data_IF_315197629753
#
_entry.id   IF_315197629753
#
_cell.length_a   1.000
_cell.length_b   1.000
_cell.length_c   1.000
_cell.angle_alpha   90.00
_cell.angle_beta   90.00
_cell.angle_gamma   90.00
#
_symmetry.space_group_name_H-M   'P 1'
#
loop_
_entity.id
_entity.type
_entity.pdbx_description
1 polymer ?
#
# COMPACT_ATOMS: atom_id res chain seq x y z
N UNK A 1 -19.84 24.11 6.66
CA UNK A 1 -19.98 22.48 5.60
C UNK A 1 -18.57 21.96 6.10
N UNK A 2 -17.27 22.67 6.29
CA UNK A 2 -16.09 22.31 7.02
C UNK A 2 -15.72 21.23 8.07
N UNK A 3 -16.58 21.52 9.08
CA UNK A 3 -16.68 20.94 9.88
C UNK A 3 -17.00 19.48 10.20
N UNK A 4 -17.28 19.16 9.33
CA UNK A 4 -17.74 17.44 8.63
C UNK A 4 -16.57 16.56 8.62
N UNK A 5 -15.41 17.36 7.86
CA UNK A 5 -15.05 16.66 7.26
C UNK A 5 -13.82 16.23 8.62
N UNK A 6 -13.56 16.93 9.05
CA UNK A 6 -12.41 17.01 10.23
C UNK A 6 -12.98 15.99 11.12
N UNK A 7 -14.01 16.28 11.77
CA UNK A 7 -14.45 15.28 12.69
C UNK A 7 -14.83 13.35 11.66
N UNK A 8 -14.60 13.30 10.41
CA UNK A 8 -14.36 11.98 9.91
C UNK A 8 -12.47 12.04 9.63
N UNK A 9 -11.86 12.96 9.61
CA UNK A 9 -10.70 12.32 9.72
C UNK A 9 -10.16 12.12 11.11
N UNK A 10 -10.51 12.96 12.14
CA UNK A 10 -10.55 12.57 13.85
C UNK A 10 -11.11 10.98 14.07
N UNK A 11 -12.53 10.55 13.77
CA UNK A 11 -12.65 9.19 13.69
C UNK A 11 -12.41 8.12 13.09
N UNK A 12 -11.45 8.80 11.57
CA UNK A 12 -10.83 7.71 11.06
C UNK A 12 -9.71 7.80 11.97
N UNK A 13 -9.27 8.73 12.79
CA UNK A 13 -7.63 8.25 13.94
C UNK A 13 -8.28 7.44 14.15
N UNK A 14 -9.58 8.03 14.86
CA UNK A 14 -10.48 7.24 16.32
C UNK A 14 -10.30 5.68 15.69
N UNK A 15 -10.86 4.91 14.86
CA UNK A 15 -10.98 3.84 13.68
C UNK A 15 -9.43 3.05 13.93
N UNK A 16 -8.67 3.92 13.00
CA UNK A 16 -6.89 3.55 13.21
C UNK A 16 -7.26 3.07 14.17
N UNK A 17 -6.78 3.77 15.99
CA UNK A 17 -6.45 3.25 16.88
C UNK A 17 -7.52 2.41 17.49
N UNK A 18 -8.79 1.82 17.25
CA UNK A 18 -9.38 0.84 17.55
C UNK A 18 -8.73 -0.35 16.60
N UNK A 19 -8.39 -0.16 15.29
CA UNK A 19 -7.75 -1.05 14.63
C UNK A 19 -6.53 -1.48 14.96
N UNK A 20 -5.98 -0.72 16.25
CA UNK A 20 -4.52 -1.06 16.70
C UNK A 20 -4.96 -1.83 17.90
N UNK A 21 -5.59 -2.53 18.46
CA UNK A 21 -6.53 -3.06 19.52
C UNK A 21 -6.68 -4.49 19.16
N UNK A 22 -6.55 -4.79 17.86
CA UNK A 22 -6.69 -6.60 17.65
C UNK A 22 -5.31 -7.17 17.56
N UNK A 23 -4.84 -7.61 18.79
CA UNK A 23 -4.47 -9.00 19.18
C UNK A 23 -3.70 -9.58 17.92
N UNK A 24 -3.29 -9.29 16.79
CA UNK A 24 -2.50 -9.55 15.98
C UNK A 24 -1.08 -9.43 16.08
N UNK A 25 0.13 -9.39 16.57
CA UNK A 25 1.48 -9.25 16.63
C UNK A 25 2.44 -10.75 16.19
N UNK A 26 1.67 -11.66 16.02
CA UNK A 26 2.57 -12.79 15.91
C UNK A 26 2.27 -13.01 14.33
N UNK A 27 1.15 -12.51 13.34
CA UNK A 27 1.06 -12.74 12.16
C UNK A 27 2.29 -12.14 11.46
N UNK A 28 2.59 -10.80 12.26
CA UNK A 28 3.74 -9.99 11.44
C UNK A 28 5.37 -9.96 11.89
N UNK A 29 5.03 -11.00 12.63
CA UNK A 29 6.82 -11.82 13.22
C UNK A 29 7.60 -12.90 12.43
N UNK A 30 5.80 -13.49 11.94
CA UNK A 30 6.17 -14.38 10.99
C UNK A 30 6.47 -14.11 9.70
N UNK A 31 6.41 -13.03 8.80
CA UNK A 31 7.54 -12.35 7.86
C UNK A 31 8.68 -12.45 8.14
N UNK A 32 9.01 -11.90 9.10
CA UNK A 32 10.84 -12.19 8.93
C UNK A 32 11.23 -13.51 9.08
N UNK A 33 10.48 -14.86 9.90
CA UNK A 33 10.88 -16.18 9.92
C UNK A 33 10.60 -16.89 8.87
N UNK A 34 9.85 -16.81 7.53
CA UNK A 34 9.08 -17.31 6.62
C UNK A 34 8.83 -16.41 5.16
N UNK A 35 9.44 -16.40 4.13
CA UNK A 35 8.97 -15.69 2.90
C UNK A 35 8.50 -16.74 2.42
N UNK A 36 7.79 -17.64 2.72
CA UNK A 36 7.41 -18.80 2.15
C UNK A 36 5.34 -18.83 2.43
N UNK A 37 4.79 -18.23 3.40
CA UNK A 37 3.92 -18.58 4.18
C UNK A 37 2.98 -17.17 3.13
N UNK A 38 3.59 -16.58 2.33
CA UNK A 38 3.11 -15.34 1.35
C UNK A 38 2.32 -16.08 0.45
N UNK A 39 3.06 -17.67 -0.12
CA UNK A 39 2.59 -18.41 -1.49
C UNK A 39 0.80 -19.12 -0.82
N UNK A 40 0.92 -19.50 0.10
CA UNK A 40 -0.46 -20.56 0.33
C UNK A 40 -2.02 -19.31 0.23
N UNK A 41 -1.65 -18.23 0.62
CA UNK A 41 -2.82 -18.11 0.44
C UNK A 41 -3.04 -17.69 -0.82
N UNK A 42 -2.10 -17.39 -1.65
CA UNK A 42 -1.93 -16.99 -3.20
C UNK A 42 -2.43 -18.25 -3.41
N UNK A 43 -2.20 -19.47 -3.31
CA UNK A 43 -2.57 -20.74 -3.82
C UNK A 43 -3.58 -20.95 -3.93
N UNK A 44 -4.98 -21.24 -2.84
CA UNK A 44 -5.88 -20.73 -2.89
C UNK A 44 -6.86 -19.76 -4.11
N UNK A 45 -6.52 -18.27 -4.08
CA UNK A 45 -6.50 -17.77 -4.94
C UNK A 45 -6.36 -18.25 -6.77
N UNK A 46 -5.31 -18.48 -6.79
CA UNK A 46 -4.72 -19.34 -7.93
C UNK A 46 -5.76 -20.27 -8.28
N UNK A 47 -5.87 -21.16 -7.51
CA UNK A 47 -6.87 -22.53 -7.53
C UNK A 47 -8.33 -21.95 -7.97
N UNK A 48 -8.97 -20.87 -7.71
CA UNK A 48 -9.97 -19.85 -8.06
C UNK A 48 -10.11 -19.22 -9.55
N UNK A 49 -9.00 -18.62 -9.97
CA UNK A 49 -8.61 -18.31 -11.30
C UNK A 49 -8.07 -19.41 -12.12
N UNK A 50 -8.02 -20.86 -12.27
CA UNK A 50 -7.49 -22.07 -12.56
C UNK A 50 -8.86 -22.67 -13.69
N UNK A 51 -9.70 -22.51 -13.01
CA UNK A 51 -11.22 -23.30 -13.21
C UNK A 51 -11.78 -22.10 -14.59
N UNK A 52 -11.20 -20.78 -15.15
CA UNK A 52 -12.02 -20.12 -16.26
C UNK A 52 -11.40 -19.81 -17.32
N UNK A 53 -10.17 -20.62 -16.98
CA UNK A 53 -9.45 -20.45 -19.01
C UNK A 53 -9.68 -21.10 -20.23
N UNK A 54 -11.33 -19.98 -20.49
CA UNK A 54 -11.89 -20.53 -21.75
C UNK A 54 -11.09 -20.21 -23.32
N UNK A 55 -9.69 -20.12 -23.22
CA UNK A 55 -9.13 -19.58 -24.47
C UNK A 55 -7.55 -19.67 -24.12
N UNK A 56 -6.98 -20.57 -24.36
CA UNK A 56 -5.53 -20.44 -24.19
C UNK A 56 -4.61 -19.67 -24.71
N UNK A 57 -5.47 -19.56 -25.93
CA UNK A 57 -5.10 -18.27 -27.26
C UNK A 57 -5.90 -16.58 -27.17
N UNK A 58 -5.22 -16.05 -28.36
CA UNK A 58 -6.32 -14.51 -28.34
C UNK A 58 -6.82 -15.80 -29.99
N UNK A 59 -8.85 -14.86 -29.90
CA UNK A 59 -8.95 -15.59 -31.22
C UNK A 59 -8.68 -14.22 -32.45
N UNK A 60 -7.83 -14.19 -33.15
CA UNK A 60 -7.59 -13.64 -34.07
C UNK A 60 -7.20 -14.58 -35.32
N UNK A 61 -7.13 -14.13 -36.91
CA UNK A 61 -7.55 -14.32 -38.04
C UNK A 61 -5.63 -14.41 -38.20
N UNK A 62 -5.09 -15.57 -39.18
CA UNK A 62 -3.56 -15.91 -39.21
C UNK A 62 -3.37 -15.01 -40.33
N UNK A 63 -2.62 -13.37 -40.00
CA UNK A 63 -2.20 -12.95 -41.47
C UNK A 63 -0.11 -12.35 -40.75
N UNK A 64 0.21 -12.35 -41.95
CA UNK A 64 1.21 -11.67 -41.45
C UNK A 64 1.51 -10.18 -40.51
N UNK A 65 0.68 -9.21 -40.83
CA UNK A 65 0.22 -8.32 -40.19
C UNK A 65 0.04 -8.23 -38.57
N UNK A 66 -0.69 -9.57 -38.48
CA UNK A 66 -0.88 -9.50 -37.38
C UNK A 66 0.14 -10.16 -36.46
N UNK A 67 0.91 -11.67 -37.44
CA UNK A 67 1.90 -11.87 -36.14
C UNK A 67 2.92 -11.10 -35.93
N UNK A 68 3.16 -9.92 -36.50
CA UNK A 68 4.49 -8.79 -36.25
C UNK A 68 3.65 -7.89 -35.21
N UNK A 69 2.45 -7.51 -35.17
CA UNK A 69 1.52 -7.11 -34.13
C UNK A 69 1.99 -8.00 -33.00
N UNK A 70 1.57 -9.29 -32.55
CA UNK A 70 1.64 -9.97 -31.84
C UNK A 70 3.18 -10.47 -31.11
N UNK A 71 4.43 -10.19 -31.96
CA UNK A 71 5.31 -10.04 -31.62
C UNK A 71 5.88 -8.99 -30.95
N UNK A 72 5.46 -7.59 -31.55
CA UNK A 72 5.67 -6.23 -31.04
C UNK A 72 4.89 -6.66 -29.28
N UNK A 73 3.52 -7.05 -29.10
CA UNK A 73 2.98 -7.17 -27.90
C UNK A 73 3.97 -7.89 -26.91
N UNK A 74 4.20 -9.09 -27.75
CA UNK A 74 5.31 -9.59 -26.81
C UNK A 74 6.36 -9.35 -26.37
N UNK A 75 7.20 -8.62 -27.20
CA UNK A 75 8.53 -7.48 -26.74
C UNK A 75 8.11 -6.64 -25.87
N UNK A 76 6.77 -5.97 -25.73
CA UNK A 76 6.20 -5.11 -25.11
C UNK A 76 6.22 -5.89 -23.51
N UNK A 77 5.84 -7.19 -23.56
CA UNK A 77 5.00 -7.50 -22.64
C UNK A 77 6.49 -8.14 -21.82
N UNK A 78 7.07 -8.36 -22.34
CA UNK A 78 8.95 -8.97 -21.65
C UNK A 78 9.17 -7.59 -21.04
N UNK A 79 8.84 -6.56 -21.63
CA UNK A 79 9.80 -5.39 -21.19
C UNK A 79 9.20 -5.04 -20.05
N UNK A 80 7.73 -4.99 -20.19
CA UNK A 80 6.62 -4.41 -18.49
C UNK A 80 7.15 -5.00 -17.51
N UNK A 81 7.54 -6.31 -17.72
CA UNK A 81 7.45 -7.49 -16.46
C UNK A 81 8.74 -7.36 -15.86
N UNK A 82 9.88 -6.97 -16.69
CA UNK A 82 11.11 -6.62 -16.49
C UNK A 82 11.30 -5.27 -15.28
N UNK A 83 10.77 -4.09 -16.10
CA UNK A 83 10.09 -3.12 -15.09
C UNK A 83 9.05 -3.43 -14.39
N UNK A 84 8.32 -3.79 -13.94
CA UNK A 84 7.47 -3.93 -12.70
C UNK A 84 8.35 -4.93 -12.16
N UNK A 85 9.10 -6.08 -11.84
CA UNK A 85 9.98 -6.59 -10.91
C UNK A 85 11.09 -5.38 -10.84
N UNK A 86 11.82 -4.69 -11.34
CA UNK A 86 12.86 -3.21 -11.15
C UNK A 86 11.88 -2.37 -9.69
N UNK A 87 10.68 -2.44 -10.03
CA UNK A 87 9.60 -1.30 -9.23
C UNK A 87 9.14 -2.07 -8.53
N UNK A 88 9.25 -3.66 -7.74
CA UNK A 88 8.92 -4.37 -7.28
C UNK A 88 9.60 -3.96 -6.33
N UNK A 89 11.06 -4.27 -6.29
CA UNK A 89 12.72 -4.39 -5.75
C UNK A 89 12.75 -3.38 -5.24
N UNK A 90 12.18 -2.28 -5.67
CA UNK A 90 12.64 -1.13 -5.32
C UNK A 90 11.61 -0.68 -4.05
N UNK A 91 10.38 -1.50 -4.18
CA UNK A 91 9.42 -1.44 -3.00
C UNK A 91 9.94 -1.78 -1.96
N UNK A 92 10.50 -3.14 -2.08
CA UNK A 92 10.56 -4.27 -1.07
C UNK A 92 11.76 -3.68 -0.49
N UNK A 93 13.06 -2.72 -0.91
CA UNK A 93 13.51 -2.45 -0.32
C UNK A 93 12.92 -0.99 0.62
N UNK A 94 11.91 -0.14 0.60
CA UNK A 94 11.76 0.73 1.59
C UNK A 94 10.81 0.13 2.64
N UNK A 95 9.76 -0.75 2.06
CA UNK A 95 8.82 -1.34 2.88
C UNK A 95 10.23 -2.07 4.08
N UNK A 96 10.61 -2.34 3.66
CA UNK A 96 11.39 -3.18 5.32
C UNK A 96 12.40 -2.25 5.80
N UNK A 97 12.82 -0.70 5.31
CA UNK A 97 13.35 0.34 5.59
C UNK A 97 12.19 0.93 6.83
N UNK A 98 10.96 1.06 6.39
CA UNK A 98 9.80 1.67 6.79
C UNK A 98 9.75 0.75 7.85
N UNK A 99 9.37 -0.79 8.02
CA UNK A 99 9.07 -1.58 9.14
C UNK A 99 10.11 -1.38 10.01
N UNK A 100 11.35 -1.82 9.76
CA UNK A 100 12.40 -1.50 11.02
C UNK A 100 12.42 -0.01 11.82
N UNK A 101 11.87 0.95 11.22
CA UNK A 101 11.63 2.46 11.52
C UNK A 101 10.18 2.40 12.47
N UNK A 102 9.40 1.59 12.24
CA UNK A 102 8.17 1.56 12.63
C UNK A 102 8.64 0.41 14.27
N UNK A 103 8.75 -0.52 13.66
CA UNK A 103 8.97 -1.27 15.27
C UNK A 103 10.25 -0.72 16.60
N UNK A 104 10.52 0.14 15.78
CA UNK A 104 11.70 0.66 16.77
C UNK A 104 10.75 2.04 17.05
N UNK A 105 10.24 3.08 16.26
CA UNK A 105 9.40 3.36 17.07
C UNK A 105 8.10 3.41 17.98
N UNK A 106 7.84 2.57 17.69
CA UNK A 106 6.56 1.41 18.64
C UNK A 106 7.41 0.81 20.30
N UNK A 107 8.79 0.34 19.97
CA UNK A 107 9.17 -0.05 20.98
C UNK A 107 9.37 1.47 21.85
N UNK A 108 10.02 2.40 21.83
CA UNK A 108 10.44 3.92 21.86
C UNK A 108 8.99 4.50 22.72
N UNK A 109 7.88 4.43 21.73
CA UNK A 109 6.24 4.53 22.32
C UNK A 109 5.56 3.87 23.15
N UNK A 110 6.12 2.75 23.56
CA UNK A 110 5.53 1.96 24.88
C UNK A 110 6.46 2.25 25.95
N UNK A 111 7.89 2.33 26.02
CA UNK A 111 8.29 3.20 27.05
C UNK A 111 8.03 4.59 27.57
N UNK A 112 7.84 5.29 26.73
CA UNK A 112 7.20 6.82 27.10
C UNK A 112 5.59 6.67 27.56
N UNK A 113 4.84 5.95 26.94
CA UNK A 113 3.67 5.65 27.28
C UNK A 113 3.35 5.15 28.83
N UNK A 114 4.47 4.45 29.27
CA UNK A 114 4.73 3.91 30.92
C UNK A 114 4.89 5.06 31.50
N UNK A 115 5.84 5.90 31.44
CA UNK A 115 6.16 6.76 32.14
C UNK A 115 5.51 8.05 31.82
N UNK A 116 4.34 8.44 31.27
CA UNK A 116 3.35 9.01 30.62
C UNK A 116 2.56 8.73 31.96
N UNK A 117 2.04 7.49 31.78
CA UNK A 117 0.76 6.98 32.61
C UNK A 117 1.48 7.17 34.35
N UNK A 118 3.04 6.72 34.37
CA UNK A 118 3.11 6.88 36.20
C UNK A 118 3.21 8.23 36.29
N UNK A 119 3.52 9.44 35.31
CA UNK A 119 3.25 10.50 36.08
C UNK A 119 1.94 10.87 36.06
N UNK A 120 0.72 10.31 35.57
CA UNK A 120 -0.84 10.79 35.39
C UNK A 120 -0.82 10.16 36.86
N UNK A 121 -0.35 9.11 37.33
CA UNK A 121 -0.91 8.04 38.79
C UNK A 121 -0.36 9.34 39.45
N UNK A 122 0.98 9.98 39.46
CA UNK A 122 1.78 10.90 40.87
C UNK A 122 1.19 11.98 40.39
N UNK A 123 0.74 12.83 39.23
CA UNK A 123 0.16 13.77 39.99
C UNK A 123 -1.62 13.60 40.66
N UNK A 124 -2.19 12.39 39.73
CA UNK A 124 -2.99 12.39 40.36
C UNK A 124 -3.85 12.07 42.15
N UNK A 125 -2.50 11.61 42.58
CA UNK A 125 -1.69 11.21 43.80
C UNK A 125 -1.84 13.01 44.77
N UNK A 126 -1.25 13.83 43.86
CA UNK A 126 -1.10 15.33 44.77
C UNK A 126 -1.84 15.79 44.48
N UNK A 127 -2.70 16.07 43.20
CA UNK A 127 -3.67 16.96 42.98
C UNK A 127 -5.21 16.66 43.57
N UNK A 128 -5.45 15.38 43.60
CA UNK A 128 -6.76 15.05 43.30
C UNK A 128 -7.19 14.58 42.35
N UNK A 129 -8.73 14.23 41.69
CA UNK A 129 -9.13 13.95 40.83
C UNK A 129 -9.07 15.33 39.40
N UNK A 130 -8.52 15.53 38.61
CA UNK A 130 -8.85 16.53 38.22
C UNK A 130 -9.00 16.30 36.46
N UNK A 131 -9.39 14.78 36.37
CA UNK A 131 -10.12 14.64 35.14
C UNK A 131 -11.28 15.27 34.56
N UNK A 132 -12.15 14.95 35.25
CA UNK A 132 -13.42 16.26 35.09
C UNK A 132 -13.05 17.62 35.01
N UNK A 133 -12.40 18.12 35.38
CA UNK A 133 -12.19 19.37 35.01
C UNK A 133 -11.39 19.68 33.52
N UNK A 134 -10.24 18.56 33.19
CA UNK A 134 -9.60 18.82 32.24
C UNK A 134 -10.76 18.24 31.13
N UNK A 135 -11.65 17.17 30.90
CA UNK A 135 -12.73 16.99 30.06
C UNK A 135 -13.76 18.00 29.85
N UNK A 136 -13.69 18.59 30.89
CA UNK A 136 -14.85 19.76 30.52
C UNK A 136 -14.29 21.16 29.88
N UNK A 137 -13.33 21.92 30.55
CA UNK A 137 -12.25 22.54 29.73
C UNK A 137 -12.23 22.13 27.99
N UNK A 138 -11.84 20.82 27.60
CA UNK A 138 -11.72 20.85 26.04
C UNK A 138 -13.37 20.35 25.91
N UNK A 139 -14.13 20.03 26.29
CA UNK A 139 -15.24 20.70 25.59
C UNK A 139 -16.08 21.87 25.78
N UNK A 140 -15.48 22.73 26.32
CA UNK A 140 -16.11 24.07 26.75
C UNK A 140 -15.34 24.91 24.94
N UNK A 141 -13.75 24.31 25.32
CA UNK A 141 -12.85 24.53 23.95
C UNK A 141 -13.76 24.29 22.62
N UNK A 142 -13.72 23.28 22.67
CA UNK A 142 -14.62 22.89 21.34
C UNK A 142 -15.57 23.65 21.49
N UNK A 143 -16.44 23.63 22.08
CA UNK A 143 -17.83 24.53 22.24
C UNK A 143 -17.66 26.06 21.50
N UNK A 144 -16.38 26.48 21.89
CA UNK A 144 -16.52 28.12 21.40
C UNK A 144 -15.46 27.90 20.44
N UNK A 145 -15.49 27.00 19.48
CA UNK A 145 -14.33 26.99 18.59
C UNK A 145 -12.58 27.42 18.53
N UNK A 146 -12.56 27.08 20.29
CA UNK A 146 -10.96 27.70 19.82
C UNK A 146 -10.11 26.44 19.14
N UNK A 147 -9.05 27.07 18.52
CA UNK A 147 -7.66 26.01 17.65
C UNK A 147 -7.75 25.43 19.27
N UNK A 148 -7.40 23.59 18.37
CA UNK A 148 -6.85 23.04 19.45
C UNK A 148 -5.14 23.51 19.64
N UNK A 149 -4.58 23.37 20.98
CA UNK A 149 -2.84 23.49 21.09
C UNK A 149 -2.13 22.85 20.30
N UNK A 150 -2.32 21.06 19.76
CA UNK A 150 -1.92 20.22 19.06
C UNK A 150 -2.44 20.27 17.55
N UNK A 151 -2.02 20.53 16.85
CA UNK A 151 -2.80 20.45 15.39
C UNK A 151 -1.96 19.38 14.63
N UNK A 152 -1.92 18.59 13.60
CA UNK A 152 -1.51 17.93 12.45
C UNK A 152 -1.71 18.33 11.04
N UNK A 153 -1.07 18.74 10.18
CA UNK A 153 -1.21 19.13 8.63
C UNK A 153 -0.73 18.03 7.84
N UNK A 154 -1.50 17.21 7.16
CA UNK A 154 -1.30 16.44 6.12
C UNK A 154 -0.48 17.24 4.68
N UNK A 155 0.87 16.32 4.60
CA UNK A 155 1.60 16.89 3.31
C UNK A 155 1.52 15.30 2.41
N UNK A 156 1.67 15.30 0.69
CA UNK A 156 2.04 14.31 0.41
C UNK A 156 3.76 14.22 -0.03
N UNK A 157 4.33 12.75 -0.38
CA UNK A 157 5.24 12.73 -0.66
C UNK A 157 5.59 11.26 -1.22
N UNK A 158 5.72 11.31 -2.78
CA UNK A 158 5.83 10.29 -3.40
C UNK A 158 7.46 10.10 -2.99
N UNK A 159 6.99 8.25 -2.95
CA UNK A 159 8.14 7.47 -2.85
C UNK A 159 7.61 6.03 -4.08
N UNK A 160 8.62 6.49 -4.98
CA UNK A 160 8.57 5.32 -5.93
C UNK A 160 7.26 4.79 -6.42
N UNK A 161 6.75 6.01 -6.96
CA UNK A 161 5.30 6.36 -7.28
C UNK A 161 4.14 6.06 -6.60
N UNK A 162 4.59 5.92 -5.58
CA UNK A 162 2.81 5.95 -4.24
C UNK A 162 2.66 7.30 -3.83
N UNK A 163 2.14 7.73 -3.64
CA UNK A 163 1.86 8.49 -2.62
C UNK A 163 2.07 8.50 -1.29
N UNK A 164 2.79 9.02 -0.65
CA UNK A 164 2.59 8.73 0.93
C UNK A 164 1.95 9.71 2.00
N UNK A 165 1.15 9.80 2.87
CA UNK A 165 0.78 10.87 3.38
C UNK A 165 2.11 11.08 4.61
N UNK A 166 2.44 12.36 4.79
CA UNK A 166 3.28 13.06 5.68
C UNK A 166 2.59 14.12 6.92
N UNK A 167 2.43 13.50 8.44
CA UNK A 167 1.81 14.40 9.11
C UNK A 167 2.76 14.90 9.90
N UNK A 168 2.84 16.56 9.70
CA UNK A 168 3.61 17.83 10.31
C UNK A 168 2.78 18.75 11.85
N UNK A 169 3.32 18.07 12.64
CA UNK A 169 2.92 18.96 13.69
C UNK A 169 3.05 20.26 13.74
N UNK A 170 2.12 20.57 13.42
CA UNK A 170 1.86 22.71 13.73
C UNK A 170 1.46 23.15 14.98
N UNK A 171 2.40 23.27 16.10
CA UNK A 171 2.18 24.11 16.81
C UNK A 171 1.76 25.13 16.73
N UNK A 172 0.35 25.95 16.66
CA UNK A 172 0.21 26.83 16.91
C UNK A 172 0.57 27.52 18.16
N UNK A 173 1.33 29.00 18.38
CA UNK A 173 1.67 29.79 19.46
C UNK A 173 0.70 29.96 20.73
N UNK A 174 1.36 29.29 21.59
CA UNK A 174 0.43 28.90 22.72
C UNK A 174 -0.25 30.20 23.02
N UNK A 175 -1.40 30.64 22.68
CA UNK A 175 -2.03 32.03 24.01
C UNK A 175 -2.50 31.07 25.34
N UNK A 176 -2.35 31.59 26.22
CA UNK A 176 -2.25 30.64 27.39
C UNK A 176 -3.86 30.43 27.50
N UNK A 177 -3.59 28.94 27.73
CA UNK A 177 -4.79 28.21 27.65
C UNK A 177 -5.93 27.84 29.05
N UNK A 178 -6.85 27.80 29.05
CA UNK A 178 -7.63 27.75 30.54
C UNK A 178 -7.30 26.95 31.28
N UNK A 179 -6.29 25.45 30.29
CA UNK A 179 -5.77 24.48 31.00
C UNK A 179 -4.40 24.61 31.34
N UNK A 180 -3.72 25.56 31.68
CA UNK A 180 -2.70 26.35 32.14
C UNK A 180 -3.17 26.56 33.52
N UNK A 181 -4.50 27.37 34.02
CA UNK A 181 -4.85 27.58 35.12
C UNK A 181 -5.55 26.09 35.77
N UNK A 182 -5.28 25.32 35.50
CA UNK A 182 -5.48 24.03 36.25
C UNK A 182 -4.45 23.44 37.11
N UNK A 183 -4.55 23.46 38.14
CA UNK A 183 -3.50 23.03 39.29
C UNK A 183 -3.10 24.09 39.89
N UNK A 184 -3.08 25.00 39.78
CA UNK A 184 -3.03 26.90 40.51
C UNK A 184 -2.82 26.31 41.67
N UNK A 185 -4.10 25.78 42.56
CA UNK A 185 -4.29 25.46 43.78
C UNK A 185 -3.62 24.12 44.90
N UNK A 186 -3.44 23.26 44.14
CA UNK A 186 -2.86 21.89 44.41
C UNK A 186 -2.39 21.78 43.01
N UNK A 187 -0.82 20.79 43.33
CA UNK A 187 -0.29 19.97 42.14
C UNK A 187 0.40 20.58 40.83
N UNK A 188 0.48 21.43 40.83
CA UNK A 188 0.55 22.05 39.34
C UNK A 188 1.74 22.09 38.97
N UNK A 189 3.26 21.69 39.46
CA UNK A 189 3.72 21.04 39.27
C UNK A 189 3.75 19.71 38.76
N UNK A 190 3.44 19.02 39.27
CA UNK A 190 2.99 17.33 38.46
C UNK A 190 1.95 17.53 37.47
N UNK A 191 1.35 18.34 37.36
CA UNK A 191 0.57 18.26 36.02
C UNK A 191 1.05 19.07 34.97
N UNK A 192 2.13 20.20 35.27
CA UNK A 192 2.86 20.94 34.04
C UNK A 192 3.80 19.52 33.34
N UNK A 193 4.70 18.43 34.49
CA UNK A 193 5.29 17.58 34.27
C UNK A 193 4.63 16.26 33.21
N UNK A 194 3.05 15.97 33.47
CA UNK A 194 2.11 15.14 32.62
C UNK A 194 2.23 15.67 31.42
N UNK A 195 1.87 17.71 31.00
CA UNK A 195 1.40 18.26 30.17
C UNK A 195 2.89 17.77 29.17
N UNK A 196 3.91 17.53 29.62
CA UNK A 196 5.09 17.81 28.98
C UNK A 196 5.44 16.25 28.26
N UNK A 197 5.47 15.37 29.38
CA UNK A 197 5.64 14.00 28.75
C UNK A 197 4.48 13.93 27.82
N UNK A 198 3.27 14.30 28.27
CA UNK A 198 2.19 13.84 27.60
C UNK A 198 2.35 14.37 26.05
N UNK A 199 2.95 15.96 25.53
CA UNK A 199 2.74 16.38 24.46
C UNK A 199 4.44 15.46 23.68
N UNK A 200 5.37 15.24 24.26
CA UNK A 200 6.27 14.34 23.21
C UNK A 200 5.62 13.07 22.80
N UNK A 201 5.00 13.06 23.89
CA UNK A 201 4.01 11.39 23.27
C UNK A 201 3.20 11.63 22.13
N UNK A 202 2.34 12.56 22.28
CA UNK A 202 1.76 13.26 21.33
C UNK A 202 3.07 12.83 19.66
N UNK A 203 3.59 13.42 19.93
CA UNK A 203 4.25 13.84 18.84
C UNK A 203 5.20 12.50 18.43
N UNK A 204 5.36 11.06 19.39
CA UNK A 204 5.89 9.92 18.63
C UNK A 204 4.52 9.47 18.20
N UNK A 205 3.62 9.37 18.60
CA UNK A 205 2.55 8.59 18.00
C UNK A 205 1.73 9.30 16.91
N UNK A 206 1.95 10.57 16.59
CA UNK A 206 1.83 11.32 15.43
C UNK A 206 2.94 10.71 14.12
N UNK A 207 3.85 10.59 14.71
CA UNK A 207 5.00 9.93 13.67
C UNK A 207 4.72 8.09 13.29
N UNK A 208 4.14 7.39 14.57
CA UNK A 208 3.87 6.07 14.61
C UNK A 208 2.80 5.89 13.18
N UNK A 209 1.72 6.73 13.63
CA UNK A 209 0.42 6.60 12.46
C UNK A 209 0.76 7.17 11.20
N UNK A 210 1.96 8.71 10.99
CA UNK A 210 2.25 7.94 9.92
C UNK A 210 3.47 6.94 9.17
N UNK A 211 4.20 6.38 9.95
CA UNK A 211 5.05 4.99 9.14
C UNK A 211 3.89 3.95 9.20
N UNK A 212 3.20 3.91 9.78
CA UNK A 212 1.87 2.57 9.58
C UNK A 212 1.07 3.13 7.98
N UNK A 213 0.37 4.56 7.84
CA UNK A 213 0.01 4.63 7.35
C UNK A 213 0.40 4.29 5.67
N UNK A 214 2.22 4.82 6.04
CA UNK A 214 2.66 4.92 4.61
C UNK A 214 2.94 3.04 4.46
N UNK A 215 3.31 2.23 5.53
CA UNK A 215 3.48 0.89 5.33
C UNK A 215 2.27 0.03 4.96
N UNK A 216 0.97 0.29 5.62
CA UNK A 216 -0.05 -0.41 4.13
C UNK A 216 -0.44 0.15 2.90
N UNK A 217 -0.27 1.38 2.87
CA UNK A 217 0.09 1.94 1.62
C UNK A 217 1.12 1.30 0.53
N UNK A 218 2.12 1.02 1.00
CA UNK A 218 3.40 0.30 0.55
C UNK A 218 2.79 -1.24 0.32
N UNK A 219 2.34 -1.39 1.58
CA UNK A 219 2.07 -3.09 0.87
C UNK A 219 1.26 -3.45 -0.08
N UNK A 220 -0.10 -2.90 0.16
CA UNK A 220 -1.20 -2.82 -0.94
C UNK A 220 -0.53 -2.58 -2.12
N UNK A 221 0.31 -1.41 -2.68
CA UNK A 221 0.77 -1.55 -4.15
C UNK A 221 2.13 -2.54 -4.16
N UNK A 222 2.83 -2.70 -3.67
CA UNK A 222 3.82 -4.25 -3.72
C UNK A 222 2.95 -5.41 -3.62
N UNK A 223 1.98 -5.66 -3.03
CA UNK A 223 1.12 -6.96 -3.14
C UNK A 223 0.11 -6.81 -4.75
N UNK A 224 -0.14 -5.38 -5.05
CA UNK A 224 -0.77 -5.14 -6.68
C UNK A 224 0.02 -6.05 -7.38
N UNK A 225 1.36 -5.16 -7.21
CA UNK A 225 2.84 -5.39 -8.56
C UNK A 225 2.89 -6.44 -8.93
N UNK A 226 3.40 -7.57 -7.67
CA UNK A 226 3.74 -8.76 -7.57
C UNK A 226 2.28 -9.78 -8.30
N UNK A 227 1.46 -9.12 -7.72
CA UNK A 227 0.03 -10.04 -8.97
C UNK A 227 0.46 -9.49 -10.11
N UNK A 228 -0.04 -8.56 -10.88
CA UNK A 228 0.46 -8.19 -11.86
C UNK A 228 1.47 -8.76 -12.80
N UNK A 229 2.95 -8.95 -12.06
CA UNK A 229 4.33 -9.59 -12.60
C UNK A 229 3.25 -11.64 -12.49
N UNK A 230 2.83 -11.81 -11.86
CA UNK A 230 2.19 -13.40 -11.90
C UNK A 230 1.60 -12.99 -12.95
N UNK A 231 0.54 -12.33 -13.44
CA UNK A 231 -0.33 -12.17 -14.32
C UNK A 231 0.24 -12.46 -15.75
N UNK A 232 1.36 -11.51 -15.69
CA UNK A 232 2.05 -11.50 -17.09
C UNK A 232 3.19 -12.51 -17.77
N UNK A 233 3.87 -13.40 -16.23
CA UNK A 233 4.49 -14.62 -16.32
C UNK A 233 3.44 -15.79 -16.80
N UNK A 234 2.49 -15.66 -16.04
CA UNK A 234 2.04 -17.16 -16.05
C UNK A 234 0.49 -16.77 -16.56
N UNK A 235 0.16 -15.80 -17.39
CA UNK A 235 -1.01 -15.69 -17.97
C UNK A 235 -1.15 -15.30 -19.66
N UNK A 236 -0.56 -14.18 -19.33
CA UNK A 236 -0.89 -13.18 -20.28
C UNK A 236 0.58 -13.68 -21.88
N UNK A 237 2.19 -13.90 -21.34
CA UNK A 237 3.07 -13.85 -21.93
C UNK A 237 2.62 -15.27 -22.66
N UNK A 238 2.46 -16.89 -22.04
CA UNK A 238 2.06 -17.60 -22.45
C UNK A 238 0.98 -17.97 -23.42
N UNK A 239 -0.19 -16.77 -22.96
CA UNK A 239 -1.17 -16.76 -24.26
C UNK A 239 -0.50 -15.80 -25.81
N UNK A 240 0.35 -15.26 -25.18
CA UNK A 240 0.69 -14.44 -26.77
C UNK A 240 1.55 -15.17 -27.33
N UNK A 241 2.54 -16.29 -26.76
CA UNK A 241 3.44 -16.81 -27.29
C UNK A 241 2.57 -18.28 -28.09
N UNK A 242 1.23 -18.72 -27.79
CA UNK A 242 0.62 -19.94 -28.12
C UNK A 242 -0.24 -19.27 -29.39
N UNK A 243 -0.69 -18.05 -29.08
CA UNK A 243 -1.63 -17.12 -30.78
C UNK A 243 -0.14 -16.83 -31.39
N UNK A 244 1.08 -16.13 -31.19
CA UNK A 244 2.28 -16.38 -32.31
C UNK A 244 2.73 -17.49 -33.23
N UNK A 245 2.40 -18.53 -32.02
CA UNK A 245 2.89 -20.19 -32.84
C UNK A 245 1.36 -20.69 -33.67
N UNK A 246 0.26 -20.17 -33.23
CA UNK A 246 -1.13 -20.56 -34.07
C UNK A 246 -0.81 -20.29 -35.55
N UNK A 247 -0.52 -18.51 -35.55
CA UNK A 247 -0.23 -17.84 -36.63
C UNK A 247 0.45 -18.24 -37.33
N UNK A 248 2.09 -18.44 -37.06
CA UNK A 248 2.89 -19.24 -37.65
C UNK A 248 2.80 -20.54 -38.28
N UNK A 249 2.06 -21.57 -37.80
CA UNK A 249 1.72 -22.69 -38.26
C UNK A 249 1.03 -22.55 -39.29
N UNK A 250 -0.33 -21.70 -38.99
CA UNK A 250 -1.61 -21.24 -40.15
C UNK A 250 -0.72 -20.86 -41.49
N UNK A 251 -0.26 -19.86 -41.43
CA UNK A 251 0.82 -19.26 -42.45
C UNK A 251 1.58 -20.40 -43.12
N UNK A 252 2.17 -20.74 -42.49
CA UNK A 252 3.48 -21.97 -43.45
C UNK A 252 2.44 -23.14 -43.80
N UNK A 253 1.25 -23.52 -43.37
CA UNK A 253 0.43 -23.94 -44.39
C UNK A 253 -0.27 -23.43 -45.25
N UNK A 254 -0.79 -22.42 -45.35
CA UNK A 254 -1.02 -21.46 -46.76
C UNK A 254 -0.19 -21.70 -47.94
N UNK A 255 1.46 -21.27 -47.06
CA UNK A 255 2.29 -21.43 -48.06
C UNK A 255 2.39 -22.90 -48.65
N UNK A 256 2.74 -23.68 -47.86
CA UNK A 256 2.59 -24.96 -48.26
C UNK A 256 1.82 -25.54 -49.84
N UNK A 257 0.29 -24.96 -49.10
CA UNK A 257 -1.08 -25.27 -50.43
C UNK A 257 -0.62 -24.56 -51.58
N UNK A 258 0.13 -22.86 -51.32
CA UNK A 258 0.41 -22.52 -52.38
C UNK A 258 1.12 -22.45 -52.89
N UNK A 259 2.13 -23.24 -52.72
CA UNK A 259 3.51 -23.97 -53.43
C UNK A 259 3.13 -25.18 -53.96
N UNK A 260 2.58 -26.01 -53.72
CA UNK A 260 1.52 -27.07 -54.56
C UNK A 260 0.45 -27.03 -55.05
N UNK A 261 -0.33 -25.80 -55.55
CA UNK A 261 -1.66 -25.33 -56.15
C UNK A 261 -0.30 -24.84 -57.37
N UNK A 262 1.00 -23.91 -57.55
CA UNK A 262 1.53 -23.18 -58.32
C UNK A 262 2.53 -24.76 -58.83
N UNK A 263 3.05 -25.55 -58.19
CA UNK A 263 3.71 -26.89 -58.87
C UNK A 263 2.47 -27.77 -59.95
N UNK A 264 1.16 -27.84 -59.52
CA UNK A 264 0.48 -28.47 -60.14
C UNK A 264 0.03 -27.76 -60.97
N UNK A 265 0.02 -26.23 -61.57
CA UNK A 265 -0.29 -25.16 -62.57
C UNK A 265 0.84 -25.64 -63.33
N UNK A 266 1.86 -25.46 -63.06
CA UNK A 266 3.10 -25.71 -63.69
C UNK A 266 3.35 -26.94 -64.40
N UNK A 267 3.14 -28.15 -63.62
CA UNK A 267 2.96 -29.52 -63.69
C UNK A 267 2.16 -29.32 -65.57
N UNK A 268 0.74 -28.87 -65.21
CA UNK A 268 -0.49 -28.90 -66.33
C UNK A 268 0.31 -28.10 -67.17
N UNK A 269 1.04 -26.73 -67.23
CA UNK A 269 1.35 -25.82 -68.67
C UNK A 269 2.08 -26.88 -69.49
N UNK A 270 3.28 -27.48 -68.90
CA UNK A 270 4.48 -28.55 -69.44
C UNK A 270 3.61 -29.79 -69.76
N UNK A 271 2.50 -30.26 -69.39
CA UNK A 271 2.06 -31.01 -69.93
C UNK A 271 1.14 -30.88 -71.53
N UNK A 272 0.58 -29.20 -71.51
CA UNK A 272 -0.44 -28.80 -72.25
C UNK A 272 0.53 -28.53 -73.68
N UNK A 273 1.71 -28.47 -73.16
CA UNK A 273 2.62 -28.04 -74.59
C UNK A 273 2.70 -26.57 -74.69
N UNK A 274 1.93 -25.55 -73.67
CA UNK A 274 1.85 -24.08 -74.33
C UNK A 274 3.34 -23.51 -73.25
N UNK A 275 4.18 -22.78 -74.54
CA UNK A 275 5.55 -22.35 -73.78
C UNK A 275 5.23 -21.18 -73.13
#
# INVERSE_FOLDING_TARGET
MELYNDTKIIAQLFRIAEIIDIQDTPVYVDYLSNPEKLSDDLGVFLHISFLNMSSDRHDVFASRTREREFQIRYKAAVKAQGLLKNKADALNVRFRLTLKEMIECKSKLGDMMKDACISVAMARRTAGDYSVTVINNVYKNASENRPAEYRVVTKWENVVGVHLPIFEPTALGSKPSMTDLVGLAKGGIGLSEVKRKHRQLLGYLVKLAQLQTAFISLDNERKLINRRVNALENVIVPKIQNTIKYIQDELEEKEREELYRIKKVIAIKKAVGVK
#
